data_IF_493345285209
#
_entry.id   IF_493345285209
#
_cell.length_a   1.000
_cell.length_b   1.000
_cell.length_c   1.000
_cell.angle_alpha   90.00
_cell.angle_beta   90.00
_cell.angle_gamma   90.00
#
_symmetry.space_group_name_H-M   'P 1'
#
loop_
_entity.id
_entity.type
_entity.pdbx_description
1 polymer ?
#
# COMPACT_ATOMS: atom_id res chain seq x y z
N UNK A 1 58.11 15.47 39.94
CA UNK A 1 58.50 13.69 39.73
C UNK A 1 57.83 13.85 38.15
N UNK A 2 58.31 13.86 37.21
CA UNK A 2 57.61 12.55 36.24
C UNK A 2 56.39 13.63 35.29
N UNK A 3 57.40 14.23 34.86
CA UNK A 3 56.44 14.97 33.10
C UNK A 3 56.74 13.60 32.21
N UNK A 4 55.64 12.89 31.39
CA UNK A 4 55.74 12.10 30.45
C UNK A 4 54.92 12.70 29.10
N UNK A 5 55.66 13.40 28.44
CA UNK A 5 55.12 13.56 27.18
C UNK A 5 55.45 12.72 26.26
N UNK A 6 54.18 12.41 25.73
CA UNK A 6 54.40 11.59 23.79
C UNK A 6 54.35 12.94 23.25
N UNK A 7 55.64 12.73 22.29
CA UNK A 7 56.05 13.05 21.52
C UNK A 7 55.08 12.64 19.98
N UNK A 8 54.81 13.47 18.81
CA UNK A 8 53.95 13.39 17.95
C UNK A 8 54.19 13.17 16.90
N UNK A 9 53.83 12.23 15.67
CA UNK A 9 53.99 11.67 14.95
C UNK A 9 53.60 12.62 13.83
N UNK A 10 54.28 13.32 13.38
CA UNK A 10 53.74 14.87 11.82
C UNK A 10 53.93 13.67 10.49
N UNK A 11 52.63 13.90 10.11
CA UNK A 11 52.76 12.81 8.62
C UNK A 11 53.11 14.16 7.60
N UNK A 12 53.84 13.74 6.49
CA UNK A 12 54.57 14.69 5.66
C UNK A 12 53.34 14.85 4.62
N UNK A 13 52.29 14.33 4.42
CA UNK A 13 51.31 14.58 3.54
C UNK A 13 50.67 15.49 3.33
N UNK A 14 50.61 17.12 3.85
CA UNK A 14 49.65 18.08 3.05
C UNK A 14 50.69 19.14 3.17
N UNK A 15 51.24 19.17 1.58
CA UNK A 15 52.20 20.10 1.31
C UNK A 15 50.98 20.63 -0.07
N UNK A 16 50.41 21.48 0.16
CA UNK A 16 49.85 21.63 -1.38
C UNK A 16 48.98 23.06 -0.91
N UNK A 17 49.31 24.59 -1.39
CA UNK A 17 49.13 25.81 -1.53
C UNK A 17 47.99 25.69 -2.65
N UNK A 18 46.87 26.25 -2.22
CA UNK A 18 45.76 26.61 -3.18
C UNK A 18 44.78 27.66 -2.41
N UNK A 19 45.31 29.36 -2.60
CA UNK A 19 44.41 29.98 -2.29
C UNK A 19 42.59 29.80 -2.34
N UNK A 20 42.23 29.57 -1.54
CA UNK A 20 40.47 29.47 -1.66
C UNK A 20 40.03 30.65 -0.97
N UNK A 21 39.18 31.96 -1.46
CA UNK A 21 38.39 33.24 -0.92
C UNK A 21 37.86 32.34 0.43
N UNK A 22 38.23 33.34 1.23
CA UNK A 22 37.81 33.20 2.86
C UNK A 22 35.77 33.06 2.50
N UNK A 23 35.37 31.95 3.10
CA UNK A 23 33.95 32.14 2.95
C UNK A 23 33.14 33.16 3.86
N UNK A 24 32.39 34.45 3.36
CA UNK A 24 31.59 35.08 4.54
C UNK A 24 31.35 34.76 5.76
N UNK A 25 31.44 34.77 7.27
CA UNK A 25 30.69 34.28 8.12
C UNK A 25 29.14 34.76 7.93
N UNK A 26 28.44 33.67 7.82
CA UNK A 26 26.69 33.46 7.85
C UNK A 26 26.39 34.14 9.30
N UNK A 27 25.61 34.74 9.66
CA UNK A 27 25.20 35.46 10.25
C UNK A 27 24.14 34.19 11.19
N UNK A 28 24.02 34.03 12.33
CA UNK A 28 23.16 33.21 12.77
C UNK A 28 21.91 33.74 12.74
N UNK A 29 21.09 33.22 12.14
CA UNK A 29 19.66 33.15 11.26
C UNK A 29 19.53 32.91 9.51
N UNK A 30 20.86 32.35 8.86
CA UNK A 30 20.45 32.66 8.09
C UNK A 30 20.30 31.35 7.01
N UNK A 31 19.23 31.46 6.82
CA UNK A 31 18.38 29.93 6.14
C UNK A 31 19.27 30.32 5.10
N UNK A 32 20.02 29.01 4.81
CA UNK A 32 20.68 28.92 3.27
C UNK A 32 19.76 27.95 2.94
N UNK A 33 18.73 28.29 1.85
CA UNK A 33 17.88 27.19 0.96
C UNK A 33 18.76 26.66 -0.24
N UNK A 34 18.50 25.11 -0.47
CA UNK A 34 19.67 24.44 -1.47
C UNK A 34 18.94 24.97 -2.81
N UNK A 35 19.75 24.82 -3.58
CA UNK A 35 19.22 24.93 -4.87
C UNK A 35 17.77 24.34 -5.72
N UNK A 36 17.62 23.23 -4.71
CA UNK A 36 16.70 22.64 -5.34
C UNK A 36 15.25 23.21 -4.28
N UNK A 37 15.32 23.15 -3.25
CA UNK A 37 14.30 24.79 -2.50
C UNK A 37 14.02 25.77 -3.31
N UNK A 38 15.15 26.47 -3.91
CA UNK A 38 14.58 27.47 -4.62
C UNK A 38 13.96 27.21 -5.57
N UNK A 39 14.17 26.28 -6.50
CA UNK A 39 14.02 25.80 -7.98
C UNK A 39 12.18 25.56 -7.43
N UNK A 40 11.93 24.30 -6.12
CA UNK A 40 10.92 24.40 -5.65
C UNK A 40 9.77 25.69 -5.55
N UNK A 41 10.02 26.41 -4.62
CA UNK A 41 9.75 28.26 -4.45
C UNK A 41 9.11 28.59 -6.06
N UNK A 42 10.05 28.43 -6.82
CA UNK A 42 9.83 29.31 -7.90
C UNK A 42 8.74 28.52 -8.58
N UNK A 43 8.75 27.25 -8.77
CA UNK A 43 7.69 26.45 -9.56
C UNK A 43 6.59 26.83 -8.98
N UNK A 44 6.41 26.68 -7.33
CA UNK A 44 5.17 26.96 -7.01
C UNK A 44 4.76 28.65 -6.77
N UNK A 45 5.31 29.58 -6.99
CA UNK A 45 4.67 30.79 -7.88
C UNK A 45 4.38 30.65 -9.01
N UNK A 46 5.41 30.42 -10.11
CA UNK A 46 4.92 29.93 -11.57
C UNK A 46 3.22 29.39 -11.37
N UNK A 47 3.14 28.52 -10.81
CA UNK A 47 1.55 27.69 -10.72
C UNK A 47 0.27 28.50 -9.90
N UNK A 48 0.97 29.52 -8.71
CA UNK A 48 0.10 30.71 -8.21
C UNK A 48 -0.10 31.11 -9.28
N UNK A 49 0.69 32.09 -10.40
CA UNK A 49 -0.03 33.11 -11.60
C UNK A 49 -0.57 32.65 -12.48
N UNK A 50 -0.05 31.35 -12.22
CA UNK A 50 -1.34 30.48 -13.52
C UNK A 50 -2.73 30.44 -13.16
N UNK A 51 -2.66 30.31 -11.68
CA UNK A 51 -4.39 29.91 -11.26
C UNK A 51 -4.55 31.40 -10.98
N UNK A 52 -4.07 32.39 -10.70
CA UNK A 52 -4.28 33.86 -10.40
C UNK A 52 -4.88 34.16 -11.66
N UNK A 53 -4.40 33.99 -12.88
CA UNK A 53 -4.71 34.05 -14.18
C UNK A 53 -5.94 33.76 -14.95
N UNK A 54 -5.70 32.18 -14.43
CA UNK A 54 -7.42 31.85 -14.85
C UNK A 54 -8.44 32.25 -14.20
N UNK A 55 -8.23 32.93 -13.14
CA UNK A 55 -9.30 33.20 -12.31
C UNK A 55 -9.58 34.70 -13.25
N UNK A 56 -9.07 35.18 -13.18
CA UNK A 56 -9.11 36.59 -13.91
C UNK A 56 -9.48 36.41 -15.39
N UNK A 57 -9.33 35.84 -16.30
CA UNK A 57 -9.76 35.12 -17.20
C UNK A 57 -11.41 34.90 -17.14
N UNK A 58 -12.01 34.06 -15.84
CA UNK A 58 -12.96 33.83 -15.37
C UNK A 58 -13.91 35.27 -15.07
N UNK A 59 -13.25 35.96 -14.52
CA UNK A 59 -13.75 37.04 -14.17
C UNK A 59 -14.03 38.16 -15.27
N UNK A 60 -13.18 37.88 -16.19
CA UNK A 60 -13.47 38.37 -17.62
C UNK A 60 -14.74 37.98 -18.46
N UNK A 61 -14.66 37.13 -18.11
CA UNK A 61 -15.58 35.72 -19.38
C UNK A 61 -17.31 36.61 -18.11
N UNK A 62 -17.40 37.43 -17.09
CA UNK A 62 -18.95 37.58 -16.85
C UNK A 62 -18.95 36.36 -15.48
N UNK A 63 -18.43 35.58 -15.05
CA UNK A 63 -18.46 34.32 -14.21
C UNK A 63 -18.46 35.14 -12.58
N UNK A 64 -20.09 35.66 -11.92
CA UNK A 64 -19.91 36.09 -11.36
C UNK A 64 -19.88 35.03 -9.55
N UNK A 65 -19.00 33.42 -9.58
CA UNK A 65 -18.89 33.09 -8.70
C UNK A 65 -17.44 32.54 -8.78
N UNK A 66 -16.54 33.47 -8.88
CA UNK A 66 -14.93 33.37 -9.03
C UNK A 66 -14.33 33.46 -7.64
N UNK A 67 -13.20 33.21 -7.05
CA UNK A 67 -12.59 33.16 -5.77
C UNK A 67 -11.49 34.39 -6.25
N UNK A 68 -11.72 35.40 -4.69
CA UNK A 68 -10.53 36.42 -4.62
C UNK A 68 -9.00 35.56 -5.23
N UNK A 69 -8.10 36.28 -5.75
CA UNK A 69 -6.31 35.85 -5.86
C UNK A 69 -5.93 35.15 -4.33
N UNK A 70 -5.09 33.96 -5.10
CA UNK A 70 -3.97 33.58 -3.94
C UNK A 70 -3.07 34.68 -3.62
N UNK A 71 -3.18 35.56 -2.12
CA UNK A 71 -1.72 36.46 -1.66
C UNK A 71 -0.93 35.39 -1.63
N UNK A 72 0.58 37.01 -1.55
CA UNK A 72 1.76 36.63 -1.84
C UNK A 72 1.91 35.80 -0.06
N UNK A 73 1.58 35.06 -0.18
CA UNK A 73 2.40 34.20 0.88
C UNK A 73 3.71 33.99 1.13
N UNK A 74 4.47 34.54 1.90
CA UNK A 74 5.67 34.62 2.63
C UNK A 74 6.63 33.70 1.73
N UNK A 75 6.90 34.01 0.50
CA UNK A 75 8.35 34.14 0.08
C UNK A 75 9.20 34.94 0.41
N UNK A 76 10.48 34.66 1.20
CA UNK A 76 11.18 35.58 2.10
C UNK A 76 11.31 36.72 0.78
N UNK A 77 11.78 38.27 1.12
CA UNK A 77 11.96 38.93 -0.04
C UNK A 77 13.42 38.46 -0.70
N UNK A 78 13.70 37.44 -1.58
CA UNK A 78 14.86 37.79 -2.03
C UNK A 78 15.18 38.19 -3.71
N UNK A 79 15.63 39.40 -2.88
CA UNK A 79 16.12 40.43 -4.28
C UNK A 79 17.42 39.42 -4.88
N UNK A 80 16.70 39.15 -6.67
CA UNK A 80 17.76 38.53 -7.50
C UNK A 80 18.29 39.68 -8.18
N UNK A 81 19.53 39.87 -8.08
CA UNK A 81 20.01 41.59 -9.12
C UNK A 81 20.25 40.37 -10.18
N UNK A 82 19.75 40.93 -11.78
CA UNK A 82 20.10 40.63 -12.99
C UNK A 82 21.38 41.10 -13.19
N UNK A 83 21.91 39.89 -14.29
CA UNK A 83 22.93 40.80 -14.72
C UNK A 83 22.81 40.63 -16.21
N UNK A 84 22.73 41.75 -16.77
CA UNK A 84 23.39 41.89 -18.39
C UNK A 84 22.67 41.42 -19.53
N UNK A 85 21.73 42.77 -20.08
CA UNK A 85 21.37 42.78 -21.04
C UNK A 85 22.11 42.41 -22.08
N UNK A 86 21.89 41.69 -23.32
CA UNK A 86 23.10 41.79 -24.52
C UNK A 86 21.63 42.40 -26.09
N UNK A 87 22.07 43.10 -26.48
CA UNK A 87 21.40 44.02 -27.64
C UNK A 87 21.86 42.83 -28.95
N UNK A 88 20.84 42.21 -29.50
CA UNK A 88 20.57 42.06 -30.65
C UNK A 88 19.74 42.51 -31.38
N UNK A 89 20.27 43.39 -32.43
CA UNK A 89 19.46 44.03 -33.58
C UNK A 89 20.24 43.93 -35.06
N UNK A 90 19.89 42.34 -35.62
CA UNK A 90 20.40 42.06 -36.99
C UNK A 90 19.61 41.93 -37.75
N UNK A 91 19.01 42.92 -38.60
CA UNK A 91 18.19 42.28 -40.06
C UNK A 91 17.77 41.38 -40.72
N UNK A 92 16.72 41.34 -40.74
CA UNK A 92 15.31 40.21 -41.54
C UNK A 92 15.95 40.32 -42.91
N UNK A 93 16.96 39.03 -43.26
CA UNK A 93 17.06 38.67 -44.68
C UNK A 93 16.29 37.24 -44.52
N UNK A 94 15.22 37.49 -45.72
CA UNK A 94 14.35 36.07 -45.69
C UNK A 94 15.10 35.20 -46.31
N UNK A 95 15.78 33.88 -45.67
CA UNK A 95 16.25 32.97 -46.35
C UNK A 95 15.25 32.14 -46.83
N UNK A 96 15.39 32.01 -47.52
CA UNK A 96 14.67 30.93 -48.66
C UNK A 96 14.67 29.50 -47.66
N UNK A 97 13.77 28.97 -47.30
CA UNK A 97 13.79 26.92 -46.54
C UNK A 97 13.86 25.96 -47.32
N UNK A 98 15.69 26.28 -47.43
CA UNK A 98 15.99 24.76 -47.46
C UNK A 98 15.39 23.59 -46.63
N UNK A 99 14.55 22.77 -46.87
CA UNK A 99 14.51 21.99 -45.87
C UNK A 99 15.70 20.77 -45.42
N UNK A 100 15.69 21.68 -44.39
CA UNK A 100 16.70 21.16 -43.39
C UNK A 100 16.93 19.44 -43.03
N UNK A 101 18.15 18.81 -43.47
CA UNK A 101 17.55 16.83 -43.04
C UNK A 101 17.16 16.78 -42.03
N UNK A 102 15.92 16.34 -41.64
CA UNK A 102 15.41 15.87 -40.25
C UNK A 102 15.80 15.22 -39.46
N UNK A 103 16.83 16.23 -38.46
CA UNK A 103 17.61 15.13 -37.32
C UNK A 103 17.01 14.13 -36.59
N UNK A 104 17.64 13.03 -36.48
CA UNK A 104 16.68 11.73 -35.95
C UNK A 104 17.09 12.19 -34.50
N UNK A 105 17.89 12.89 -33.95
CA UNK A 105 17.93 13.50 -32.40
C UNK A 105 17.92 14.73 -32.14
N UNK A 106 17.05 15.17 -31.84
CA UNK A 106 16.25 16.87 -31.71
C UNK A 106 16.93 17.25 -30.77
N UNK A 107 17.91 17.94 -30.55
CA UNK A 107 18.78 18.51 -29.03
C UNK A 107 17.79 18.98 -27.61
N UNK A 108 16.58 20.02 -28.58
CA UNK A 108 15.50 20.34 -27.66
C UNK A 108 14.90 18.94 -26.96
N UNK A 109 14.41 17.68 -27.72
CA UNK A 109 13.98 16.59 -27.33
C UNK A 109 14.82 16.40 -26.25
N UNK A 110 16.14 16.10 -26.55
CA UNK A 110 17.02 15.07 -25.44
C UNK A 110 17.12 16.33 -24.39
N UNK A 111 17.11 17.74 -24.13
CA UNK A 111 17.25 18.53 -23.26
C UNK A 111 16.32 18.17 -22.38
N UNK A 112 15.04 17.53 -22.88
CA UNK A 112 13.98 17.07 -21.74
C UNK A 112 14.16 15.96 -20.77
N UNK A 113 15.45 15.30 -21.74
CA UNK A 113 15.16 13.82 -20.69
C UNK A 113 16.26 14.14 -19.64
N UNK A 114 16.59 13.41 -18.90
CA UNK A 114 17.90 13.32 -17.77
C UNK A 114 18.19 12.19 -17.53
N UNK A 115 19.43 11.68 -17.99
CA UNK A 115 19.93 10.55 -17.95
C UNK A 115 19.67 9.91 -16.53
N UNK A 116 18.94 9.37 -16.19
CA UNK A 116 19.06 8.57 -14.48
C UNK A 116 19.79 6.76 -15.10
N UNK A 117 21.16 6.87 -14.22
CA UNK A 117 21.71 5.55 -14.62
C UNK A 117 20.78 4.19 -13.67
N UNK A 118 19.73 4.83 -12.69
CA UNK A 118 18.69 3.55 -12.65
C UNK A 118 17.23 4.74 -12.10
N UNK A 119 16.74 3.56 -12.62
CA UNK A 119 15.59 3.97 -12.65
C UNK A 119 14.65 3.84 -11.62
N UNK A 120 14.52 4.65 -10.52
CA UNK A 120 14.41 4.64 -9.31
C UNK A 120 12.10 4.90 -9.03
N UNK A 121 11.78 5.11 -10.35
CA UNK A 121 10.25 5.29 -10.83
C UNK A 121 9.68 3.62 -10.42
N UNK A 122 8.86 4.58 -9.47
CA UNK A 122 7.87 3.36 -9.21
C UNK A 122 6.79 3.09 -10.44
N UNK A 123 7.10 1.56 -10.79
CA UNK A 123 6.42 0.84 -11.83
C UNK A 123 4.74 0.97 -11.91
N UNK A 124 4.27 1.46 -12.97
CA UNK A 124 2.70 1.77 -13.37
C UNK A 124 1.98 0.54 -13.01
N UNK A 125 2.15 -0.39 -13.06
CA UNK A 125 1.76 -1.49 -12.93
C UNK A 125 1.34 -1.49 -11.15
N UNK A 126 1.81 -1.13 -10.24
CA UNK A 126 1.69 -0.80 -9.03
C UNK A 126 0.34 0.25 -8.29
N UNK A 127 0.55 1.01 -9.54
CA UNK A 127 -0.83 2.16 -9.55
C UNK A 127 -2.25 1.59 -10.22
N UNK A 128 -2.12 0.49 -10.70
CA UNK A 128 -3.00 -0.30 -11.36
C UNK A 128 -3.40 -1.31 -10.50
N UNK A 129 -2.74 -1.51 -9.59
CA UNK A 129 -3.34 -2.71 -8.71
C UNK A 129 -3.98 -1.57 -7.44
N UNK A 130 -3.40 0.08 -7.04
CA UNK A 130 -4.47 0.62 -6.08
C UNK A 130 -5.53 1.55 -6.90
N UNK A 131 -5.46 1.60 -8.11
CA UNK A 131 -6.12 2.02 -8.96
C UNK A 131 -7.60 1.16 -8.64
N UNK A 132 -7.54 0.17 -8.69
CA UNK A 132 -8.85 -1.10 -8.66
C UNK A 132 -8.95 -1.52 -7.67
N UNK A 133 -8.45 -0.46 -6.35
CA UNK A 133 -9.01 -0.72 -4.71
C UNK A 133 -8.13 -2.31 -4.30
N UNK A 134 -7.42 -2.47 -5.01
CA UNK A 134 -6.01 -3.96 -4.50
C UNK A 134 -5.12 -3.18 -3.89
N UNK A 135 -5.24 -3.40 -2.65
CA UNK A 135 -3.50 -3.06 -1.70
C UNK A 135 -2.46 -3.53 -2.32
N UNK A 136 -1.56 -2.93 -2.30
CA UNK A 136 -0.49 -3.23 -2.82
C UNK A 136 0.35 -3.85 -1.75
N UNK A 137 0.93 -4.82 -1.58
CA UNK A 137 2.16 -5.58 -0.40
C UNK A 137 3.03 -4.71 -0.80
N UNK A 138 3.90 -4.47 0.77
CA UNK A 138 5.33 -4.08 1.02
C UNK A 138 6.28 -4.69 0.33
N UNK A 139 5.81 -5.84 0.64
CA UNK A 139 7.23 -6.70 -0.49
C UNK A 139 7.17 -5.99 -1.89
N UNK A 140 6.46 -6.08 -2.43
CA UNK A 140 6.47 -5.45 -4.15
C UNK A 140 7.23 -3.84 -4.09
N UNK A 141 7.30 -3.12 -2.85
CA UNK A 141 8.22 -2.40 -2.74
C UNK A 141 9.49 -2.17 -2.39
N UNK A 142 9.77 -3.58 -2.47
CA UNK A 142 11.66 -3.73 -2.10
C UNK A 142 12.17 -3.56 -3.79
N UNK A 143 13.30 -2.90 -3.58
CA UNK A 143 14.10 -2.75 -4.63
C UNK A 143 14.49 -4.25 -5.80
N UNK A 144 14.53 -5.14 -5.17
CA UNK A 144 14.81 -6.61 -6.04
C UNK A 144 12.98 -6.33 -6.58
N UNK A 145 11.85 -6.40 -5.94
CA UNK A 145 10.52 -6.67 -6.50
C UNK A 145 10.26 -5.41 -7.27
N UNK A 146 10.67 -4.49 -7.26
CA UNK A 146 10.88 -3.24 -8.25
C UNK A 146 11.51 -3.49 -9.47
N UNK A 147 12.84 -3.74 -9.45
CA UNK A 147 13.77 -4.41 -9.86
C UNK A 147 12.93 -4.87 -11.34
N UNK A 148 12.31 -6.13 -10.59
CA UNK A 148 12.14 -7.48 -11.36
C UNK A 148 10.67 -7.06 -11.85
N UNK A 149 9.37 -6.13 -11.69
CA UNK A 149 8.49 -5.32 -12.23
C UNK A 149 9.04 -4.78 -13.51
N UNK A 150 9.82 -3.58 -13.06
CA UNK A 150 10.91 -3.10 -14.36
C UNK A 150 11.41 -3.83 -15.72
N UNK A 151 11.69 -5.37 -15.35
CA UNK A 151 12.31 -6.29 -15.87
C UNK A 151 11.01 -6.68 -16.97
N UNK A 152 10.12 -6.66 -16.83
CA UNK A 152 8.42 -6.92 -17.61
C UNK A 152 7.87 -8.65 -17.73
N UNK A 153 8.72 -9.03 -17.20
CA UNK A 153 8.84 -10.77 -17.12
C UNK A 153 7.99 -11.07 -15.46
N UNK A 154 6.96 -10.66 -15.62
CA UNK A 154 5.98 -10.86 -14.60
C UNK A 154 4.50 -11.16 -14.96
N UNK A 155 4.41 -12.25 -14.20
CA UNK A 155 2.78 -12.82 -14.78
C UNK A 155 1.74 -12.04 -14.47
N UNK A 156 0.47 -12.06 -15.39
CA UNK A 156 -0.68 -10.94 -14.62
C UNK A 156 -1.46 -12.33 -14.55
N UNK A 157 -2.50 -11.91 -13.48
CA UNK A 157 -3.67 -12.63 -13.34
C UNK A 157 -5.17 -11.59 -13.91
N UNK A 158 -5.92 -12.49 -14.01
CA UNK A 158 -7.44 -11.55 -14.12
C UNK A 158 -8.08 -11.35 -12.88
N UNK A 159 -8.05 -10.34 -12.41
CA UNK A 159 -9.15 -9.99 -11.57
C UNK A 159 -10.60 -9.74 -11.15
N UNK A 160 -11.27 -10.38 -11.11
CA UNK A 160 -13.08 -10.08 -11.23
C UNK A 160 -13.25 -8.30 -10.29
N UNK A 161 -14.38 -7.57 -10.57
CA UNK A 161 -14.63 -6.70 -9.85
C UNK A 161 -15.68 -6.40 -9.91
N UNK A 162 -16.33 -7.60 -10.07
CA UNK A 162 -18.15 -7.97 -9.22
C UNK A 162 -19.12 -7.28 -10.82
N UNK A 163 -18.51 -6.13 -11.70
CA UNK A 163 -19.58 -5.57 -12.36
C UNK A 163 -19.35 -6.34 -14.17
N UNK A 164 -18.64 -7.71 -13.75
CA UNK A 164 -18.62 -8.56 -15.23
C UNK A 164 -17.48 -7.89 -15.72
N UNK A 165 -16.50 -6.41 -15.79
CA UNK A 165 -15.24 -6.25 -15.48
C UNK A 165 -14.17 -7.20 -15.31
N UNK A 166 -13.04 -7.51 -16.23
CA UNK A 166 -12.28 -8.04 -15.67
C UNK A 166 -11.30 -7.39 -15.70
N UNK A 167 -10.18 -7.06 -14.94
CA UNK A 167 -8.65 -6.21 -14.80
C UNK A 167 -7.96 -6.90 -14.86
N UNK A 168 -6.85 -7.09 -15.31
CA UNK A 168 -5.47 -7.86 -15.73
C UNK A 168 -4.46 -6.68 -14.70
N UNK A 169 -3.81 -7.52 -13.74
CA UNK A 169 -3.20 -7.05 -12.75
C UNK A 169 -2.27 -8.05 -12.36
N UNK A 170 -0.55 -7.39 -12.10
CA UNK A 170 0.53 -8.11 -11.81
C UNK A 170 0.36 -9.74 -10.36
N UNK A 171 0.30 -10.49 -11.02
CA UNK A 171 0.63 -11.39 -9.83
C UNK A 171 0.96 -11.59 -8.71
N UNK A 172 0.76 -10.99 -7.37
CA UNK A 172 1.22 -11.07 -6.22
C UNK A 172 1.27 -12.30 -5.76
N UNK A 173 1.08 -13.76 -6.18
CA UNK A 173 1.29 -14.29 -5.45
C UNK A 173 2.95 -14.75 -5.94
N UNK A 174 3.46 -14.25 -6.97
CA UNK A 174 5.12 -14.71 -6.98
C UNK A 174 5.63 -13.81 -6.87
N UNK A 175 5.07 -13.20 -5.41
CA UNK A 175 6.67 -12.90 -4.46
C UNK A 175 6.32 -12.92 -3.02
N UNK A 176 7.39 -12.87 -2.39
CA UNK A 176 7.86 -13.73 -0.67
C UNK A 176 6.15 -12.84 0.13
N UNK A 177 6.11 -13.98 0.87
CA UNK A 177 5.20 -13.25 2.04
C UNK A 177 5.96 -11.78 2.72
N UNK A 178 4.59 -10.93 3.18
CA UNK A 178 5.42 -10.13 4.03
C UNK A 178 5.38 -10.36 5.35
N UNK A 179 4.95 -11.61 6.04
CA UNK A 179 5.20 -12.39 7.33
C UNK A 179 6.67 -12.31 7.11
N UNK A 180 8.04 -12.44 6.10
CA UNK A 180 8.87 -12.59 5.92
C UNK A 180 10.22 -11.09 6.31
N UNK A 181 8.90 -10.04 6.18
CA UNK A 181 10.30 -9.25 6.55
C UNK A 181 10.44 -9.14 7.78
N UNK A 182 11.54 -9.02 7.95
CA UNK A 182 12.56 -8.22 8.78
C UNK A 182 12.20 -6.80 9.22
N UNK A 183 12.80 -6.29 10.45
CA UNK A 183 12.39 -4.81 10.85
C UNK A 183 12.96 -3.81 10.05
N UNK A 184 14.20 -3.99 9.43
CA UNK A 184 14.91 -2.96 9.06
C UNK A 184 14.39 -3.10 7.43
N UNK A 185 14.05 -4.18 6.79
CA UNK A 185 13.59 -4.63 5.61
C UNK A 185 12.12 -3.48 5.57
N UNK A 186 11.35 -4.09 6.41
CA UNK A 186 10.19 -3.32 6.27
C UNK A 186 10.30 -2.02 6.60
N UNK A 187 11.05 -0.78 7.08
CA UNK A 187 10.81 0.07 7.42
C UNK A 187 11.96 0.39 6.19
N UNK A 188 12.86 0.20 5.22
CA UNK A 188 13.24 0.67 4.11
C UNK A 188 12.08 0.42 3.05
N UNK A 189 11.86 -0.51 2.57
CA UNK A 189 10.44 -0.95 2.12
C UNK A 189 9.16 0.01 2.36
N UNK A 190 8.92 0.41 3.66
CA UNK A 190 7.86 1.15 3.65
C UNK A 190 7.97 2.72 3.09
N UNK A 191 9.52 3.39 3.24
CA UNK A 191 9.81 4.59 2.93
C UNK A 191 9.55 4.49 1.46
N UNK A 192 9.79 3.46 0.48
CA UNK A 192 9.68 3.87 -0.55
C UNK A 192 8.07 3.73 -1.06
N UNK A 193 7.15 2.92 0.10
CA UNK A 193 6.01 2.58 -0.15
C UNK A 193 4.83 4.40 0.00
N UNK A 194 6.20 4.78 0.67
CA UNK A 194 5.70 6.52 1.12
C UNK A 194 5.73 7.49 0.10
N UNK A 195 6.93 7.35 -0.82
CA UNK A 195 7.33 7.89 -1.48
C UNK A 195 5.87 7.36 -3.01
N UNK A 196 5.63 6.15 -2.67
CA UNK A 196 4.34 5.90 -3.80
C UNK A 196 3.16 6.57 -3.23
N UNK A 197 2.79 6.47 -2.41
CA UNK A 197 1.53 7.34 -1.49
C UNK A 197 1.88 8.93 -1.77
N UNK A 198 3.19 9.51 -1.76
CA UNK A 198 3.20 10.75 -2.38
C UNK A 198 2.61 10.88 -3.63
N UNK A 199 3.08 10.10 -4.81
CA UNK A 199 2.66 10.09 -6.03
C UNK A 199 1.50 9.56 -6.65
N UNK A 200 1.20 8.88 -5.45
CA UNK A 200 -0.28 8.49 -5.81
C UNK A 200 -1.70 9.21 -4.65
N UNK A 201 -1.47 9.54 -4.18
CA UNK A 201 -2.53 10.58 -3.04
C UNK A 201 -2.64 11.91 -2.25
N UNK A 202 -3.44 12.16 -2.42
CA UNK A 202 -3.47 13.56 -2.01
C UNK A 202 -2.73 13.97 -0.54
N UNK A 203 -2.00 15.19 -0.40
CA UNK A 203 -1.46 15.99 0.65
C UNK A 203 -1.55 15.28 2.36
N UNK A 204 -2.92 15.06 2.32
CA UNK A 204 -3.76 14.79 3.62
C UNK A 204 -3.79 12.93 3.91
N UNK A 205 -3.66 12.64 2.83
CA UNK A 205 -3.72 11.06 2.81
C UNK A 205 -2.11 10.67 3.32
N UNK A 206 -1.26 10.90 1.99
CA UNK A 206 0.34 11.08 2.53
C UNK A 206 0.85 11.34 3.63
N UNK A 207 0.45 12.60 4.47
CA UNK A 207 0.27 12.79 5.65
C UNK A 207 0.08 11.89 6.86
N UNK A 208 -1.37 11.34 6.76
CA UNK A 208 -1.86 10.58 7.43
C UNK A 208 -0.54 9.05 7.54
N UNK A 209 -0.02 8.70 6.27
CA UNK A 209 0.47 7.45 6.33
C UNK A 209 2.08 7.84 6.88
N UNK A 210 2.70 8.70 6.75
CA UNK A 210 3.74 9.47 7.17
C UNK A 210 3.17 9.35 8.81
N UNK A 211 2.12 9.60 9.00
CA UNK A 211 2.22 10.13 10.52
C UNK A 211 1.93 8.60 11.51
N UNK A 212 1.49 7.49 10.76
CA UNK A 212 0.96 6.29 10.72
C UNK A 212 2.45 5.61 11.24
N UNK A 213 3.81 5.97 10.47
CA UNK A 213 4.62 5.27 10.23
C UNK A 213 5.24 5.73 11.57
N UNK A 214 5.31 7.06 11.61
CA UNK A 214 6.44 7.93 12.59
C UNK A 214 5.94 7.01 14.05
N UNK A 215 4.25 6.76 14.16
CA UNK A 215 3.72 6.65 15.57
C UNK A 215 4.05 5.46 16.05
N UNK A 216 4.22 4.15 14.57
CA UNK A 216 4.88 3.18 15.32
C UNK A 216 6.54 3.04 15.62
N UNK A 217 7.16 3.84 14.42
CA UNK A 217 8.70 4.25 14.72
C UNK A 217 9.12 5.21 16.50
N UNK A 218 8.33 5.23 16.83
CA UNK A 218 8.22 6.42 18.15
C UNK A 218 8.20 5.28 19.06
N UNK A 219 7.51 4.29 19.04
CA UNK A 219 7.00 3.32 20.17
C UNK A 219 8.68 2.54 20.68
N UNK A 220 8.53 3.01 21.84
CA UNK A 220 9.87 2.41 22.64
C UNK A 220 10.08 0.72 22.57
N UNK A 221 9.22 0.27 22.70
CA UNK A 221 9.47 -1.33 22.67
C UNK A 221 8.53 -1.73 21.03
N UNK A 222 9.00 -1.02 19.94
CA UNK A 222 9.25 -1.14 18.77
C UNK A 222 9.74 -2.73 17.56
N UNK A 223 10.75 -2.97 18.57
CA UNK A 223 11.11 -4.15 18.26
C UNK A 223 10.54 -5.46 18.68
N UNK A 224 10.14 -5.19 20.12
CA UNK A 224 9.11 -6.27 21.00
C UNK A 224 8.21 -6.60 19.72
N UNK A 225 7.14 -5.53 20.15
CA UNK A 225 6.06 -5.36 18.54
C UNK A 225 5.93 -5.57 17.59
N UNK A 226 7.10 -5.50 16.93
CA UNK A 226 7.02 -5.51 15.41
C UNK A 226 6.28 -6.39 14.70
N UNK A 227 6.31 -7.84 15.26
CA UNK A 227 5.08 -8.39 13.97
C UNK A 227 3.48 -8.02 14.69
N UNK A 228 3.13 -7.81 15.41
CA UNK A 228 1.93 -6.95 15.87
C UNK A 228 1.76 -5.71 14.95
N UNK A 229 2.46 -4.93 14.90
CA UNK A 229 2.73 -3.72 13.93
C UNK A 229 2.73 -3.79 12.69
N UNK A 230 3.25 -5.26 11.83
CA UNK A 230 3.20 -5.40 10.99
C UNK A 230 2.20 -5.98 10.23
N UNK A 231 1.26 -6.54 11.17
CA UNK A 231 0.03 -7.00 10.60
C UNK A 231 -0.91 -6.00 10.53
N UNK A 232 -1.07 -4.38 11.91
CA UNK A 232 -1.71 -3.86 12.27
C UNK A 232 -1.68 -2.78 10.56
N UNK A 233 -0.37 -2.55 10.50
CA UNK A 233 -0.33 -2.14 9.01
C UNK A 233 -0.62 -2.33 8.21
N UNK A 234 -0.86 -4.22 7.69
CA UNK A 234 -1.52 -4.58 6.58
C UNK A 234 -2.58 -4.69 6.34
N UNK A 235 -3.38 -4.84 7.66
CA UNK A 235 -4.54 -4.75 7.78
C UNK A 235 -5.50 -3.23 7.36
N UNK A 236 -4.65 -2.61 7.83
CA UNK A 236 -4.64 -0.90 7.43
C UNK A 236 -4.47 -0.22 6.20
N UNK A 237 -3.72 -0.88 5.28
CA UNK A 237 -3.45 -0.90 4.12
C UNK A 237 -4.79 -1.13 3.40
N UNK A 238 -4.70 -2.39 3.46
CA UNK A 238 -6.18 -3.50 3.26
C UNK A 238 -7.42 -2.52 3.11
N UNK A 239 -7.67 -2.06 4.37
CA UNK A 239 -8.78 -1.42 4.60
C UNK A 239 -9.12 0.21 4.06
N UNK A 240 -7.60 0.32 4.00
CA UNK A 240 -7.43 2.00 3.08
C UNK A 240 -8.25 1.96 1.82
N UNK A 241 -7.37 0.85 0.89
CA UNK A 241 -7.48 0.76 -0.30
C UNK A 241 -9.17 0.16 -0.83
N UNK A 242 -9.45 -0.59 -0.35
CA UNK A 242 -10.82 -0.61 -0.43
C UNK A 242 -12.20 0.01 0.23
N UNK A 243 -11.79 0.95 1.05
CA UNK A 243 -12.43 2.27 1.06
C UNK A 243 -11.19 3.40 1.63
N UNK A 244 -11.12 4.92 1.16
CA UNK A 244 -10.16 5.93 1.41
C UNK A 244 -10.62 6.43 2.69
N UNK A 245 -9.63 6.44 3.36
CA UNK A 245 -9.77 7.34 5.07
C UNK A 245 -8.28 8.09 5.28
N UNK A 246 -8.79 8.82 6.22
CA UNK A 246 -7.26 9.54 6.71
C UNK A 246 -6.99 9.01 7.90
N UNK A 247 -5.89 8.49 8.18
CA UNK A 247 -5.24 8.26 9.01
C UNK A 247 -5.28 8.95 10.31
N UNK A 248 -5.76 9.09 11.85
CA UNK A 248 -5.28 10.17 12.40
C UNK A 248 -4.54 9.46 13.63
N UNK A 249 -3.48 9.18 14.10
CA UNK A 249 -2.98 8.79 15.20
C UNK A 249 -3.19 8.43 16.71
N UNK A 250 -3.69 10.03 16.66
CA UNK A 250 -4.57 10.64 18.04
C UNK A 250 -5.78 10.09 18.60
N UNK A 251 -6.64 9.22 17.72
CA UNK A 251 -8.04 9.33 18.04
C UNK A 251 -7.85 7.62 18.90
N UNK A 252 -8.99 7.58 19.47
CA UNK A 252 -8.75 6.63 19.98
C UNK A 252 -9.20 5.18 19.63
N UNK A 253 -10.51 5.53 18.50
CA UNK A 253 -10.46 4.25 17.50
C UNK A 253 -8.81 3.50 17.06
N UNK A 254 -7.99 4.49 16.85
CA UNK A 254 -6.39 4.17 16.21
C UNK A 254 -6.04 2.99 17.43
N UNK A 255 -5.83 3.85 18.55
CA UNK A 255 -5.21 3.44 19.70
C UNK A 255 -5.83 2.06 19.64
N UNK A 256 -6.94 2.26 20.01
CA UNK A 256 -7.93 0.71 20.27
C UNK A 256 -7.64 -0.65 19.63
N UNK A 257 -7.76 -0.31 17.90
CA UNK A 257 -7.62 -1.02 17.01
C UNK A 257 -5.75 -1.70 17.25
N UNK A 258 -4.62 -0.55 17.54
CA UNK A 258 -3.25 -0.79 17.52
C UNK A 258 -2.95 -2.32 19.24
N UNK A 259 -3.85 -1.56 19.93
CA UNK A 259 -3.69 -2.53 20.89
C UNK A 259 -4.30 -3.39 20.97
N UNK A 260 -5.79 -3.73 20.09
CA UNK A 260 -6.19 -4.65 19.53
C UNK A 260 -5.51 -5.93 19.04
N UNK A 261 -4.08 -5.45 18.16
CA UNK A 261 -3.02 -6.12 17.20
C UNK A 261 -2.17 -6.63 17.73
N UNK A 262 -1.88 -5.94 19.63
CA UNK A 262 -1.23 -6.20 20.22
C UNK A 262 -1.37 -7.24 21.16
N UNK A 263 -2.35 -7.61 21.08
CA UNK A 263 -3.13 -8.58 22.08
C UNK A 263 -3.31 -9.82 21.39
N UNK A 264 -3.40 -9.44 20.36
CA UNK A 264 -4.02 -10.63 18.89
C UNK A 264 -2.46 -11.51 19.07
N UNK A 265 -1.30 -10.82 19.11
CA UNK A 265 -0.25 -11.06 18.98
C UNK A 265 0.29 -12.26 19.85
N UNK A 266 0.11 -11.30 20.93
CA UNK A 266 0.16 -12.73 22.83
C UNK A 266 -0.73 -13.57 22.48
N UNK A 267 -2.06 -13.50 22.08
CA UNK A 267 -3.13 -15.02 22.39
C UNK A 267 -2.53 -15.73 21.18
N UNK A 268 -1.72 -15.53 20.27
CA UNK A 268 -1.22 -16.35 18.76
C UNK A 268 0.54 -17.21 19.78
N UNK A 269 1.06 -16.48 20.41
CA UNK A 269 2.12 -16.80 20.63
C UNK A 269 1.96 -17.70 21.84
N UNK A 270 1.21 -17.68 23.08
CA UNK A 270 0.65 -18.68 23.79
C UNK A 270 -0.12 -20.01 23.63
N UNK A 271 -0.89 -19.98 22.37
CA UNK A 271 -1.26 -20.86 21.52
C UNK A 271 -0.43 -22.03 21.16
N UNK A 272 0.59 -21.26 20.57
CA UNK A 272 2.00 -22.33 20.13
C UNK A 272 2.71 -23.50 20.63
N UNK A 273 2.41 -22.90 21.95
CA UNK A 273 3.39 -23.63 23.60
C UNK A 273 2.84 -24.23 24.04
N UNK A 274 2.03 -24.36 23.82
CA UNK A 274 0.65 -25.51 24.89
C UNK A 274 0.73 -26.62 24.42
N UNK A 275 0.51 -26.65 22.83
CA UNK A 275 0.16 -28.67 22.06
C UNK A 275 1.67 -29.14 22.46
N UNK A 276 2.57 -29.58 23.02
CA UNK A 276 3.56 -30.01 23.41
C UNK A 276 3.49 -31.02 24.86
N UNK A 277 2.57 -31.05 25.36
CA UNK A 277 3.21 -32.08 26.45
C UNK A 277 1.64 -32.78 26.98
N UNK A 278 1.49 -33.71 26.19
CA UNK A 278 0.30 -34.74 26.14
C UNK A 278 0.58 -35.70 25.11
N UNK A 279 1.64 -36.72 25.57
CA UNK A 279 1.81 -37.97 24.31
C UNK A 279 3.11 -38.66 25.55
N UNK A 280 2.36 -39.04 27.02
CA UNK A 280 2.42 -40.07 27.24
C UNK A 280 2.18 -40.73 28.21
N UNK A 281 1.43 -41.65 27.79
CA UNK A 281 0.83 -42.65 28.81
C UNK A 281 0.21 -44.08 27.75
N UNK A 282 1.49 -44.85 27.53
CA UNK A 282 0.85 -46.18 26.95
C UNK A 282 0.10 -46.91 28.04
N UNK A 283 -1.02 -47.48 27.92
CA UNK A 283 -2.03 -48.36 28.80
C UNK A 283 -2.32 -49.23 27.63
N UNK A 284 -1.58 -49.99 27.60
CA UNK A 284 -1.54 -51.71 27.41
C UNK A 284 -2.97 -52.60 28.28
N UNK A 285 -4.11 -52.71 28.14
CA UNK A 285 -5.23 -53.51 28.64
C UNK A 285 -5.47 -54.79 27.29
N UNK A 286 -5.10 -55.84 27.82
CA UNK A 286 -5.78 -57.08 27.10
C UNK A 286 -6.85 -57.32 27.90
N UNK A 287 -8.21 -57.33 27.38
CA UNK A 287 -9.41 -57.92 27.85
C UNK A 287 -10.50 -58.69 26.90
N UNK A 288 -10.02 -60.07 26.56
CA UNK A 288 -11.09 -61.12 25.98
C UNK A 288 -11.92 -60.81 27.10
N UNK A 289 -13.23 -60.60 26.37
CA UNK A 289 -14.46 -61.35 26.51
C UNK A 289 -15.57 -61.60 25.68
N UNK A 290 -16.18 -62.29 25.41
CA UNK A 290 -16.99 -63.09 24.12
C UNK A 290 -18.25 -62.00 24.29
N UNK A 291 -19.25 -61.76 23.04
CA UNK A 291 -20.89 -62.55 22.73
C UNK A 291 -21.49 -62.07 23.74
N UNK A 292 -22.30 -60.52 23.45
CA UNK A 292 -23.80 -60.82 23.60
C UNK A 292 -24.15 -59.86 22.78
N UNK A 293 -25.37 -60.67 21.89
CA UNK A 293 -26.10 -59.81 20.45
C UNK A 293 -26.51 -58.22 20.98
N UNK A 294 -25.94 -57.40 19.86
CA UNK A 294 -26.75 -56.05 20.19
C UNK A 294 -27.53 -56.06 18.69
N UNK A 295 -29.01 -56.00 18.33
CA UNK A 295 -29.60 -56.01 17.30
C UNK A 295 -29.25 -54.26 16.60
N UNK A 296 -29.77 -54.16 15.57
CA UNK A 296 -29.57 -52.82 14.53
C UNK A 296 -28.15 -51.70 14.76
N UNK A 297 -27.37 -52.02 14.33
CA UNK A 297 -26.32 -51.08 13.51
C UNK A 297 -26.83 -49.92 12.87
N UNK A 298 -27.89 -49.31 13.27
CA UNK A 298 -28.50 -48.01 12.66
C UNK A 298 -27.42 -47.14 12.72
N UNK A 299 -26.58 -47.01 11.27
CA UNK A 299 -25.41 -46.49 11.13
C UNK A 299 -26.18 -44.81 10.73
N UNK A 300 -27.27 -44.02 11.42
CA UNK A 300 -27.89 -42.74 11.34
C UNK A 300 -26.49 -41.74 11.67
N UNK A 301 -26.49 -41.45 10.29
CA UNK A 301 -26.31 -40.39 9.83
C UNK A 301 -24.76 -39.64 10.74
N UNK A 302 -23.74 -39.75 10.24
CA UNK A 302 -22.29 -39.29 9.84
C UNK A 302 -22.95 -37.90 9.56
N UNK A 303 -23.33 -36.82 10.17
CA UNK A 303 -23.69 -35.39 9.43
C UNK A 303 -22.09 -35.33 8.87
N UNK A 304 -22.28 -34.95 7.69
CA UNK A 304 -20.99 -34.04 7.01
C UNK A 304 -21.32 -32.81 7.81
N UNK A 305 -19.60 -32.47 8.15
CA UNK A 305 -19.45 -31.33 9.16
C UNK A 305 -19.63 -29.96 8.15
N UNK A 306 -20.96 -29.36 8.72
CA UNK A 306 -21.30 -28.08 8.49
C UNK A 306 -20.47 -27.10 7.66
N UNK A 307 -20.43 -26.78 6.90
CA UNK A 307 -19.51 -25.51 6.31
C UNK A 307 -20.05 -24.53 6.20
N UNK A 308 -18.84 -23.42 7.18
CA UNK A 308 -19.31 -21.90 7.46
C UNK A 308 -19.37 -21.12 5.50
N UNK A 309 -20.36 -20.66 5.48
CA UNK A 309 -20.81 -20.09 4.14
C UNK A 309 -20.45 -18.28 4.09
N UNK A 310 -19.53 -18.42 5.38
CA UNK A 310 -19.29 -16.70 5.33
C UNK A 310 -17.49 -16.85 5.19
N UNK A 311 -16.89 -17.90 6.77
CA UNK A 311 -15.16 -18.14 5.88
C UNK A 311 -14.92 -19.55 5.53
N UNK A 312 -15.67 -20.54 5.04
CA UNK A 312 -15.06 -21.55 4.47
C UNK A 312 -14.10 -22.66 5.61
N UNK A 313 -14.72 -22.28 6.61
CA UNK A 313 -14.61 -23.44 7.69
C UNK A 313 -15.45 -24.16 8.25
N UNK A 314 -15.00 -25.58 8.10
CA UNK A 314 -16.07 -26.22 9.53
C UNK A 314 -16.74 -26.17 10.42
N UNK A 315 -17.21 -26.57 10.57
CA UNK A 315 -17.96 -26.98 12.04
C UNK A 315 -18.67 -26.13 12.88
N UNK A 316 -19.10 -24.63 12.16
CA UNK A 316 -20.14 -23.34 12.67
C UNK A 316 -20.95 -23.31 11.77
N UNK A 317 -21.95 -21.90 11.89
CA UNK A 317 -22.85 -21.78 10.80
C UNK A 317 -22.18 -20.56 10.19
N UNK A 318 -22.80 -19.82 9.36
CA UNK A 318 -22.46 -18.71 8.63
C UNK A 318 -22.90 -17.21 10.10
N UNK A 319 -24.03 -17.41 10.36
CA UNK A 319 -24.56 -16.81 11.63
C UNK A 319 -24.07 -16.37 13.01
N UNK A 320 -23.05 -18.02 13.45
CA UNK A 320 -22.41 -17.47 14.10
C UNK A 320 -21.00 -17.47 13.82
N UNK A 321 -20.23 -16.92 12.86
CA UNK A 321 -18.98 -16.88 12.25
C UNK A 321 -18.49 -15.75 12.75
N UNK A 322 -17.52 -16.02 13.96
CA UNK A 322 -16.69 -14.85 14.45
C UNK A 322 -15.31 -14.43 13.64
N UNK A 323 -14.84 -15.67 12.91
CA UNK A 323 -13.57 -15.48 12.22
C UNK A 323 -13.03 -14.03 11.73
N UNK A 324 -12.63 -13.77 11.77
CA UNK A 324 -11.72 -12.56 11.49
C UNK A 324 -11.60 -12.30 10.10
N UNK A 325 -11.11 -13.22 9.46
CA UNK A 325 -10.65 -13.55 7.61
C UNK A 325 -11.26 -15.17 7.13
N UNK A 326 -11.34 -15.27 5.83
CA UNK A 326 -11.70 -16.49 5.45
C UNK A 326 -10.33 -17.80 5.74
N UNK A 327 -11.12 -18.88 5.32
CA UNK A 327 -10.16 -20.07 5.15
C UNK A 327 -9.25 -19.46 4.63
N UNK A 328 -9.10 -18.96 3.46
CA UNK A 328 -7.80 -18.96 2.55
C UNK A 328 -7.31 -17.41 2.85
N UNK A 329 -6.05 -17.27 3.50
CA UNK A 329 -5.14 -16.27 3.43
C UNK A 329 -5.57 -15.05 1.82
N UNK A 330 -5.45 -14.22 2.43
CA UNK A 330 -5.53 -13.18 1.25
C UNK A 330 -6.89 -12.55 0.47
N UNK A 331 -8.01 -13.09 0.93
CA UNK A 331 -9.16 -13.25 0.56
C UNK A 331 -10.09 -12.46 1.67
N UNK A 332 -10.64 -11.58 0.85
CA UNK A 332 -11.88 -11.01 1.92
C UNK A 332 -13.27 -11.58 1.53
N UNK A 333 -14.25 -11.11 2.40
CA UNK A 333 -15.42 -12.22 2.98
C UNK A 333 -15.99 -11.45 1.57
N UNK A 334 -17.13 -12.17 0.98
CA UNK A 334 -17.79 -12.15 0.03
C UNK A 334 -19.23 -11.42 0.68
N UNK A 335 -19.63 -12.08 1.42
CA UNK A 335 -21.17 -11.99 2.09
C UNK A 335 -20.99 -11.79 3.76
N UNK A 336 -21.53 -10.96 4.41
CA UNK A 336 -22.01 -11.05 5.45
C UNK A 336 -23.60 -12.09 5.78
N UNK A 337 -23.56 -12.23 7.46
CA UNK A 337 -24.98 -13.80 7.81
C UNK A 337 -25.45 -12.83 8.29
N UNK A 338 -26.68 -12.94 8.81
CA UNK A 338 -27.72 -12.39 9.59
C UNK A 338 -28.74 -13.34 10.42
N UNK A 339 -29.46 -13.25 10.68
CA UNK A 339 -30.62 -13.91 11.29
C UNK A 339 -32.01 -14.18 10.02
N UNK A 340 -31.77 -13.12 9.25
CA UNK A 340 -32.72 -13.04 7.69
C UNK A 340 -32.15 -14.15 6.62
N UNK A 341 -30.81 -14.17 6.67
CA UNK A 341 -29.99 -14.92 5.34
C UNK A 341 -28.42 -14.52 5.45
N UNK A 342 -27.84 -14.93 4.24
CA UNK A 342 -26.35 -14.57 3.76
C UNK A 342 -26.96 -13.20 2.47
N UNK A 343 -25.78 -12.44 2.65
CA UNK A 343 -26.30 -10.88 1.78
C UNK A 343 -25.06 -10.39 1.58
N UNK A 344 -24.69 -10.32 0.08
CA UNK A 344 -23.56 -9.60 -0.11
C UNK A 344 -23.20 -8.42 0.11
N UNK A 345 -21.62 -8.64 0.54
CA UNK A 345 -21.39 -7.30 1.00
C UNK A 345 -21.16 -6.12 0.58
N UNK A 346 -21.07 -5.97 -0.96
CA UNK A 346 -20.84 -5.22 -1.97
C UNK A 346 -22.01 -4.19 -2.17
N UNK A 347 -23.42 -4.78 -2.22
CA UNK A 347 -24.93 -4.32 -2.58
C UNK A 347 -25.76 -4.72 -2.31
N UNK A 348 -26.06 -5.40 -0.70
CA UNK A 348 -26.70 -6.15 -0.05
C UNK A 348 -27.53 -6.76 -0.46
N UNK A 349 -27.44 -7.03 -2.02
CA UNK A 349 -28.48 -8.12 -2.19
C UNK A 349 -28.89 -9.84 -1.53
N UNK A 350 -29.63 -10.34 -1.13
CA UNK A 350 -29.79 -11.42 -0.85
C UNK A 350 -29.23 -12.74 -1.46
N UNK A 351 -28.52 -13.22 -0.84
CA UNK A 351 -27.76 -14.41 -2.48
C UNK A 351 -28.43 -15.99 -1.17
N UNK A 352 -28.42 -16.86 -2.42
CA UNK A 352 -29.43 -18.13 -2.36
C UNK A 352 -28.58 -19.07 -1.15
N UNK A 353 -28.97 -19.26 -0.21
CA UNK A 353 -28.57 -20.18 0.99
C UNK A 353 -28.57 -21.98 -0.14
N UNK A 354 -29.92 -22.26 -0.34
CA UNK A 354 -29.94 -23.03 -1.57
C UNK A 354 -29.01 -24.02 -2.65
N UNK A 355 -28.72 -22.31 -2.73
CA UNK A 355 -27.89 -22.19 -4.40
C UNK A 355 -26.18 -22.72 -3.41
N UNK A 356 -25.94 -22.25 -2.64
CA UNK A 356 -24.48 -22.26 -1.48
C UNK A 356 -24.37 -23.56 -1.12
N UNK A 357 -25.90 -24.73 -1.43
CA UNK A 357 -25.78 -25.73 -0.57
C UNK A 357 -25.75 -27.05 -1.67
N UNK A 358 -25.89 -26.47 -3.00
CA UNK A 358 -26.43 -27.30 -4.06
C UNK A 358 -27.78 -27.89 -4.36
N UNK A 359 -28.45 -27.05 -3.77
CA UNK A 359 -29.89 -27.23 -3.68
C UNK A 359 -31.10 -26.53 -4.70
N UNK A 360 -30.34 -25.83 -4.85
CA UNK A 360 -31.32 -24.25 -5.80
C UNK A 360 -31.10 -24.35 -7.24
N UNK A 361 -31.97 -24.30 -8.18
CA UNK A 361 -32.00 -24.08 -9.59
C UNK A 361 -32.91 -23.20 -9.93
N UNK A 362 -33.70 -21.93 -9.15
CA UNK A 362 -34.55 -21.41 -9.36
C UNK A 362 -33.93 -19.72 -10.38
N UNK A 363 -34.49 -19.78 -11.24
CA UNK A 363 -33.87 -18.52 -12.32
C UNK A 363 -35.05 -17.26 -12.07
N UNK A 364 -35.80 -17.37 -11.11
CA UNK A 364 -36.55 -16.24 -11.15
C UNK A 364 -36.23 -14.92 -10.60
N UNK A 365 -36.54 -13.59 -11.07
CA UNK A 365 -36.07 -12.29 -10.74
C UNK A 365 -36.18 -11.64 -9.17
N UNK A 366 -37.34 -12.34 -8.78
CA UNK A 366 -37.65 -12.23 -6.95
C UNK A 366 -36.86 -12.92 -6.37
N UNK A 367 -35.53 -13.91 -6.99
CA UNK A 367 -34.90 -14.87 -6.03
C UNK A 367 -34.01 -14.78 -5.65
N UNK A 368 -33.19 -14.52 -4.37
CA UNK A 368 -31.85 -14.31 -3.81
C UNK A 368 -30.85 -14.64 -5.01
N UNK A 369 -30.04 -14.02 -5.35
CA UNK A 369 -28.59 -13.89 -5.92
C UNK A 369 -28.49 -15.55 -6.28
N UNK A 370 -27.81 -15.93 -7.38
CA UNK A 370 -26.69 -17.48 -7.35
C UNK A 370 -25.72 -17.34 -7.48
N UNK A 371 -24.84 -16.44 -6.67
CA UNK A 371 -23.36 -16.61 -6.14
C UNK A 371 -22.91 -17.34 -4.97
N UNK A 372 -21.59 -17.90 -5.52
CA UNK A 372 -20.68 -18.31 -4.39
C UNK A 372 -20.44 -17.43 -3.27
N UNK A 373 -20.98 -18.16 -2.18
CA UNK A 373 -21.01 -17.14 -1.21
C UNK A 373 -19.16 -16.84 -0.26
N UNK A 374 -18.05 -17.94 -1.48
CA UNK A 374 -16.97 -17.92 -0.62
C UNK A 374 -15.89 -17.13 -1.61
N UNK A 375 -16.60 -17.08 -3.03
CA UNK A 375 -15.55 -16.38 -4.24
C UNK A 375 -16.54 -15.60 -5.15
N UNK A 376 -17.56 -15.10 -5.10
CA UNK A 376 -19.03 -14.48 -5.52
C UNK A 376 -18.48 -15.23 -6.79
N UNK A 377 -18.54 -16.14 -7.53
CA UNK A 377 -18.83 -16.38 -9.05
C UNK A 377 -19.80 -17.49 -8.51
N UNK A 378 -20.70 -17.41 -10.03
CA UNK A 378 -22.05 -17.31 -10.31
C UNK A 378 -22.12 -18.73 -10.89
N UNK A 379 -21.49 -19.86 -11.21
CA UNK A 379 -21.23 -20.77 -11.69
C UNK A 379 -21.28 -21.92 -11.15
N UNK A 380 -21.21 -21.98 -9.29
CA UNK A 380 -20.97 -23.05 -8.27
C UNK A 380 -21.53 -21.90 -7.09
N UNK A 381 -21.81 -23.21 -6.15
CA UNK A 381 -22.16 -22.80 -5.05
C UNK A 381 -20.98 -23.04 -4.46
N UNK A 382 -21.13 -22.48 -2.87
CA UNK A 382 -20.24 -22.52 -1.39
C UNK A 382 -19.30 -24.15 -1.68
N UNK A 383 -20.32 -25.19 -1.54
CA UNK A 383 -20.34 -26.40 -1.28
C UNK A 383 -19.39 -27.21 -2.13
N UNK A 384 -19.45 -26.49 -3.36
CA UNK A 384 -18.28 -27.17 -4.57
C UNK A 384 -17.75 -26.14 -5.02
N UNK A 385 -17.22 -24.87 -4.34
CA UNK A 385 -16.12 -24.23 -4.34
C UNK A 385 -14.65 -24.96 -4.13
N UNK A 386 -14.03 -24.96 -5.44
CA UNK A 386 -12.82 -25.67 -4.85
C UNK A 386 -11.94 -24.54 -4.64
N UNK A 387 -11.96 -23.32 -4.64
CA UNK A 387 -11.67 -21.95 -4.01
C UNK A 387 -11.64 -22.20 -3.00
N UNK A 388 -12.62 -22.81 -1.80
CA UNK A 388 -12.50 -22.80 -0.28
C UNK A 388 -11.20 -23.37 0.07
#
# INVERSE_FOLDING_TARGET
MSDNGISGLSSSFLKNSGQTPIPRTLKPGDVVLSAEAIQALKKMDILRLERNNKRDERRKAGENDVSEDEGEGLAPLITLVPSGEIPTDFGALEAQESEAPKLLFDDSKAALNSFQAIDDSIPSAIFFLAKNGISPPLIIFLPASLARIRSSNIKTVKHGTGESTKITVIDISDFPTEDGLDQATWCTTYNTFLTFMELAAGPKIFQGFASHYNCILSDPEFAQWFTAYRDFDQRLRARFFTQAFIIDCKTDEYRAALQSAKNSFLMSTHSSSSASSSRTTSSTAKGDRADRSKPYDRDSSRKKPMLCFRCGRTGHSAHTCEQAEPSRHGRQFVIFANREGLFRISDKRAVCMGYNCGRCDSNSRSHPIHICSLCADSHHGAADCTRN
#
